data_IF_969421615119
#
_entry.id   IF_969421615119
#
_cell.length_a   1.000
_cell.length_b   1.000
_cell.length_c   1.000
_cell.angle_alpha   90.00
_cell.angle_beta   90.00
_cell.angle_gamma   90.00
#
_symmetry.space_group_name_H-M   'P 1'
#
loop_
_entity.id
_entity.type
_entity.pdbx_description
1 polymer ?
#
# COMPACT_ATOMS: atom_id res chain seq x y z
N UNK A 1 12.13 4.33 -25.75
CA UNK A 1 12.74 5.21 -23.57
C UNK A 1 12.28 4.10 -22.79
N UNK A 2 13.02 3.79 -21.92
CA UNK A 2 12.04 2.98 -20.63
C UNK A 2 11.98 4.11 -19.42
N UNK A 3 11.07 5.03 -19.01
CA UNK A 3 11.21 5.60 -18.05
C UNK A 3 11.52 4.63 -16.72
N UNK A 4 12.30 4.91 -16.19
CA UNK A 4 12.65 4.24 -14.92
C UNK A 4 11.94 4.89 -13.82
N UNK A 5 10.99 4.03 -12.98
CA UNK A 5 10.66 4.55 -11.88
C UNK A 5 11.28 5.21 -10.71
N UNK A 6 11.22 6.36 -10.30
CA UNK A 6 12.03 6.97 -9.18
C UNK A 6 11.79 6.53 -7.96
N UNK A 7 12.87 5.84 -7.73
CA UNK A 7 12.78 4.89 -5.96
C UNK A 7 13.75 5.33 -5.09
N UNK A 8 13.56 5.94 -4.17
CA UNK A 8 13.92 6.38 -2.68
C UNK A 8 15.20 5.35 -2.03
N UNK A 9 16.84 5.94 -2.14
CA UNK A 9 17.58 5.05 -2.04
C UNK A 9 17.71 4.21 -0.33
N UNK A 10 17.87 2.70 -0.58
CA UNK A 10 17.50 2.09 0.47
C UNK A 10 18.40 2.06 1.94
N UNK A 11 19.02 3.02 1.94
CA UNK A 11 19.70 4.03 2.80
C UNK A 11 18.63 5.38 3.20
N UNK A 12 17.50 5.44 2.79
CA UNK A 12 16.93 6.97 2.63
C UNK A 12 16.07 6.57 3.96
N UNK A 13 15.78 7.01 5.15
CA UNK A 13 14.37 7.03 6.12
C UNK A 13 13.34 7.64 5.79
N UNK A 14 13.16 7.98 4.21
CA UNK A 14 12.12 8.63 3.85
C UNK A 14 11.87 8.62 2.66
N UNK A 15 10.11 8.31 2.46
CA UNK A 15 9.70 8.29 1.25
C UNK A 15 9.90 9.27 0.03
N UNK A 16 10.17 8.58 -1.07
CA UNK A 16 9.63 9.55 -2.11
C UNK A 16 8.51 10.42 -2.68
N UNK A 17 7.56 9.27 -2.56
CA UNK A 17 6.24 10.17 -3.01
C UNK A 17 5.46 10.53 -1.57
N UNK A 18 5.14 12.02 -1.33
CA UNK A 18 5.17 12.87 -0.38
C UNK A 18 3.40 13.25 -0.95
N UNK A 19 2.50 13.07 -1.51
CA UNK A 19 1.67 13.39 -2.79
C UNK A 19 1.00 12.18 -2.80
N UNK A 20 -0.71 12.35 -2.59
CA UNK A 20 -1.36 10.77 -3.24
C UNK A 20 -1.56 11.08 -4.49
N UNK A 21 -1.34 10.07 -4.88
CA UNK A 21 -1.43 9.95 -6.80
C UNK A 21 -1.81 8.75 -7.15
N UNK A 22 -3.12 9.01 -8.06
CA UNK A 22 -4.02 8.36 -8.96
C UNK A 22 -3.11 7.15 -10.29
N UNK A 23 -2.69 6.15 -10.28
CA UNK A 23 -2.15 5.95 -11.40
C UNK A 23 -3.45 5.07 -12.43
N UNK A 24 -3.43 5.45 -13.13
CA UNK A 24 -4.25 4.25 -14.12
C UNK A 24 -3.63 3.30 -15.15
N UNK A 25 -4.09 2.04 -15.34
CA UNK A 25 -3.29 1.66 -16.36
C UNK A 25 -3.87 1.39 -18.05
N UNK A 26 -2.85 1.86 -18.66
CA UNK A 26 -3.68 2.03 -20.17
C UNK A 26 -4.13 0.31 -20.64
N UNK A 27 -5.10 0.45 -21.45
CA UNK A 27 -4.69 -0.40 -22.20
C UNK A 27 -4.92 -0.69 -23.21
N UNK A 28 -4.51 -1.61 -24.27
CA UNK A 28 -4.32 -1.45 -25.74
C UNK A 28 -5.56 -1.86 -26.49
N UNK A 29 -5.81 -0.62 -27.61
CA UNK A 29 -7.02 -0.55 -27.94
C UNK A 29 -7.80 1.07 -28.03
N UNK A 30 -9.18 1.06 -27.86
CA UNK A 30 -9.81 2.41 -28.49
C UNK A 30 -11.15 2.08 -26.87
N UNK A 31 -11.10 3.27 -25.87
CA UNK A 31 -11.60 2.99 -24.54
C UNK A 31 -10.69 3.15 -23.14
N UNK A 32 -9.90 3.52 -23.35
CA UNK A 32 -8.23 2.63 -23.31
C UNK A 32 -8.02 2.81 -21.66
N UNK A 33 -8.94 2.20 -20.80
CA UNK A 33 -8.14 2.24 -19.13
C UNK A 33 -8.59 1.08 -18.54
N UNK A 34 -7.99 0.34 -17.84
CA UNK A 34 -8.57 -1.27 -16.84
C UNK A 34 -9.65 -0.07 -15.59
N UNK A 35 -10.53 -0.70 -15.56
CA UNK A 35 -11.49 -0.59 -14.22
C UNK A 35 -11.22 -0.54 -13.08
N UNK A 36 -9.98 0.01 -13.17
CA UNK A 36 -8.99 -0.11 -11.50
C UNK A 36 -8.37 0.42 -11.91
N UNK A 37 -7.66 1.42 -10.49
CA UNK A 37 -6.55 2.28 -10.34
C UNK A 37 -6.13 2.12 -9.02
N UNK A 38 -4.93 2.50 -9.05
CA UNK A 38 -3.75 2.50 -7.94
C UNK A 38 -3.64 3.68 -7.54
N UNK A 39 -3.99 3.82 -6.21
CA UNK A 39 -3.48 5.54 -5.00
C UNK A 39 -2.29 4.96 -4.68
N UNK A 40 -1.22 5.71 -5.03
CA UNK A 40 0.08 5.83 -4.00
C UNK A 40 0.13 6.68 -3.30
N UNK A 41 0.36 6.74 -1.80
CA UNK A 41 0.90 7.23 -0.89
C UNK A 41 2.15 7.76 -0.28
N UNK A 42 2.11 8.67 0.48
CA UNK A 42 3.80 8.43 1.10
C UNK A 42 3.57 7.30 2.47
N UNK A 43 4.97 6.52 2.15
CA UNK A 43 5.38 5.38 3.22
C UNK A 43 5.14 5.68 4.50
N UNK A 44 5.22 4.35 5.25
CA UNK A 44 5.38 4.41 6.66
C UNK A 44 6.30 4.42 7.37
N UNK A 45 7.10 5.99 7.67
CA UNK A 45 8.56 6.34 8.52
C UNK A 45 7.21 6.60 9.85
N UNK A 46 8.77 6.71 11.01
CA UNK A 46 8.39 7.00 12.35
C UNK A 46 7.86 8.67 12.42
N UNK A 47 8.71 9.73 12.19
CA UNK A 47 8.67 10.43 12.43
C UNK A 47 8.09 11.58 11.00
N UNK A 48 8.80 11.04 9.79
CA UNK A 48 7.97 11.94 8.80
C UNK A 48 6.80 11.25 7.56
N UNK A 49 6.75 10.23 7.85
CA UNK A 49 5.83 9.28 7.36
C UNK A 49 4.33 10.08 7.45
N UNK A 50 3.36 9.16 6.38
CA UNK A 50 2.00 9.73 6.13
C UNK A 50 1.41 9.11 7.82
N UNK A 51 0.58 10.10 7.74
CA UNK A 51 -0.58 9.81 9.39
C UNK A 51 -1.05 8.72 9.23
N UNK A 52 -1.75 7.95 9.86
CA UNK A 52 -2.61 6.84 10.14
C UNK A 52 -4.32 7.50 9.86
N UNK A 53 -4.48 8.83 10.45
CA UNK A 53 -5.44 9.33 10.19
C UNK A 53 -5.62 9.30 8.54
N UNK A 54 -4.94 10.65 8.10
CA UNK A 54 -5.31 10.34 6.35
C UNK A 54 -4.90 9.08 5.93
N UNK A 55 -4.72 7.94 6.04
CA UNK A 55 -4.89 6.61 5.78
C UNK A 55 -6.07 6.16 5.47
N UNK A 56 -6.80 6.42 6.80
CA UNK A 56 -8.16 6.23 7.44
C UNK A 56 -9.00 6.94 6.49
N UNK A 57 -8.87 7.94 5.93
CA UNK A 57 -9.83 9.16 5.35
C UNK A 57 -9.46 8.34 3.78
N UNK A 58 -8.26 8.27 3.42
CA UNK A 58 -8.24 7.44 2.05
C UNK A 58 -8.83 6.30 1.60
N UNK A 59 -8.81 5.31 2.85
CA UNK A 59 -10.08 4.00 2.83
C UNK A 59 -11.21 4.41 2.89
N UNK A 60 -12.02 5.73 3.22
CA UNK A 60 -13.25 5.75 3.26
C UNK A 60 -13.35 6.39 1.72
N UNK A 61 -12.29 7.30 1.43
CA UNK A 61 -12.23 7.93 -0.13
C UNK A 61 -12.13 9.21 -0.05
N UNK A 62 -11.89 9.76 0.93
CA UNK A 62 -12.36 11.33 1.48
C UNK A 62 -11.31 12.46 1.26
N UNK A 63 -9.73 11.47 0.57
CA UNK A 63 -8.56 12.42 0.07
C UNK A 63 -8.15 12.15 -1.22
N UNK A 64 -8.44 13.49 -1.80
CA UNK A 64 -8.82 13.73 -3.20
C UNK A 64 -7.31 13.66 -3.82
N UNK A 65 -6.99 13.59 -5.27
CA UNK A 65 -5.83 13.12 -5.75
C UNK A 65 -4.90 14.11 -6.33
N UNK A 66 -3.94 14.22 -5.77
CA UNK A 66 -2.76 15.90 -5.39
C UNK A 66 -2.69 16.13 -4.03
N UNK A 67 -3.36 15.69 -3.14
CA UNK A 67 -3.28 15.59 -1.80
C UNK A 67 -1.36 15.72 -1.04
N UNK A 68 -1.59 16.87 -0.77
CA UNK A 68 -0.25 16.69 -0.39
C UNK A 68 -0.04 16.38 1.13
N UNK A 69 0.78 15.31 1.58
CA UNK A 69 0.40 14.79 3.22
C UNK A 69 1.32 16.01 3.67
N UNK A 70 1.06 16.15 4.96
CA UNK A 70 1.05 17.01 6.31
C UNK A 70 2.10 16.30 7.07
N UNK A 71 3.02 16.04 7.71
CA UNK A 71 3.41 15.34 9.15
C UNK A 71 3.12 16.33 10.18
N UNK A 72 2.73 16.87 10.38
CA UNK A 72 2.60 17.95 11.50
C UNK A 72 0.55 17.60 11.69
N UNK A 73 -0.13 17.53 10.99
CA UNK A 73 -1.72 17.33 10.89
C UNK A 73 -2.29 16.80 10.14
N UNK A 74 -3.15 16.14 10.42
CA UNK A 74 -4.23 15.36 9.22
C UNK A 74 -4.96 15.95 8.26
N UNK A 75 -5.32 15.49 7.29
CA UNK A 75 -6.47 16.46 6.13
C UNK A 75 -7.35 16.33 6.98
N UNK A 76 -8.22 17.79 7.35
CA UNK A 76 -9.66 18.06 7.63
C UNK A 76 -10.72 17.87 6.92
N UNK A 77 -12.24 18.04 7.71
CA UNK A 77 -12.94 18.52 6.32
C UNK A 77 -13.36 19.52 5.63
N UNK A 78 -12.64 20.58 6.24
CA UNK A 78 -12.61 21.86 5.85
C UNK A 78 -11.53 22.45 4.56
N UNK A 79 -10.96 21.30 4.75
CA UNK A 79 -9.57 21.50 3.82
C UNK A 79 -9.93 21.04 2.12
N UNK A 80 -9.45 21.98 1.04
CA UNK A 80 -9.93 21.81 -0.37
C UNK A 80 -9.93 20.84 -1.07
N UNK A 81 -8.88 19.85 -0.13
CA UNK A 81 -8.24 18.48 -0.55
C UNK A 81 -9.16 17.37 -0.36
N UNK A 82 -10.03 17.79 0.66
CA UNK A 82 -10.85 16.80 1.43
C UNK A 82 -12.18 16.96 0.48
N UNK A 83 -12.89 15.51 0.34
CA UNK A 83 -13.99 14.60 -0.33
C UNK A 83 -14.74 14.57 0.57
N UNK A 84 -15.78 15.78 0.39
CA UNK A 84 -16.87 15.86 1.80
C UNK A 84 -17.86 14.48 1.24
N UNK A 85 -17.91 13.89 0.40
CA UNK A 85 -18.84 13.13 -0.23
C UNK A 85 -18.63 11.95 -0.97
N UNK A 86 -17.66 10.96 -0.47
CA UNK A 86 -17.17 9.86 -1.20
C UNK A 86 -18.51 9.28 -2.22
N UNK A 87 -17.96 8.71 -3.41
CA UNK A 87 -18.48 7.65 -3.99
C UNK A 87 -18.13 6.45 -3.93
N UNK A 88 -18.61 5.22 -4.00
CA UNK A 88 -17.89 4.13 -3.80
C UNK A 88 -17.28 4.07 -4.59
N UNK A 89 -16.66 4.46 -5.53
CA UNK A 89 -15.81 3.84 -6.57
C UNK A 89 -14.29 5.19 -5.80
N UNK A 90 -14.49 6.07 -5.01
CA UNK A 90 -13.26 6.95 -4.38
C UNK A 90 -12.98 5.95 -3.00
N UNK A 91 -14.09 4.94 -2.85
CA UNK A 91 -13.83 4.17 -1.48
C UNK A 91 -12.31 3.50 -1.65
N UNK A 92 -11.47 2.74 -0.86
CA UNK A 92 -10.32 1.67 -1.50
C UNK A 92 -11.28 0.54 -0.89
N UNK A 93 -10.99 -0.56 -2.19
CA UNK A 93 -11.50 -2.06 -2.40
C UNK A 93 -10.53 -2.74 -1.61
N UNK A 94 -8.78 -2.77 -2.25
CA UNK A 94 -7.74 -3.30 -1.30
C UNK A 94 -6.95 -2.52 -0.64
N UNK A 95 -6.63 -2.83 0.07
CA UNK A 95 -4.94 -2.39 1.17
C UNK A 95 -4.04 -3.06 0.58
N UNK A 96 -3.04 -2.42 -0.02
CA UNK A 96 -1.79 -2.96 -0.55
C UNK A 96 -0.61 -2.75 0.50
N UNK A 97 0.51 -3.71 1.38
CA UNK A 97 1.42 -3.07 1.70
C UNK A 97 2.89 -3.69 1.24
N UNK A 98 3.83 -2.53 0.94
CA UNK A 98 4.61 -2.98 0.17
C UNK A 98 5.66 -3.29 1.03
N UNK A 99 6.58 -3.83 1.31
CA UNK A 99 7.50 -3.97 2.44
C UNK A 99 8.85 -4.42 1.75
N UNK A 100 10.20 -3.99 1.75
CA UNK A 100 11.05 -4.71 1.37
C UNK A 100 11.88 -5.64 1.86
N UNK A 101 11.92 -7.27 1.29
CA UNK A 101 12.48 -7.77 2.18
C UNK A 101 13.97 -7.93 2.56
N UNK A 102 14.64 -7.13 1.84
CA UNK A 102 16.50 -6.30 2.37
C UNK A 102 16.30 -5.48 3.49
N UNK A 103 14.64 -5.14 4.21
CA UNK A 103 14.69 -4.19 5.07
C UNK A 103 14.87 -4.93 6.32
N UNK A 104 15.54 -4.12 7.45
CA UNK A 104 15.88 -4.12 8.70
C UNK A 104 14.68 -4.57 9.90
N UNK A 105 14.43 -4.98 10.88
CA UNK A 105 13.55 -5.23 11.58
C UNK A 105 12.59 -3.77 11.32
N UNK A 106 11.25 -3.64 11.45
CA UNK A 106 10.30 -2.65 11.62
C UNK A 106 10.31 -2.39 12.73
N UNK A 107 10.76 -1.00 13.07
CA UNK A 107 10.41 -0.63 14.36
C UNK A 107 9.09 -0.84 14.81
N UNK A 108 9.03 -0.58 16.31
CA UNK A 108 7.63 -0.63 17.07
C UNK A 108 6.78 0.19 17.04
N UNK A 109 7.20 1.50 16.48
CA UNK A 109 6.20 2.46 16.21
C UNK A 109 5.92 2.39 15.08
N UNK A 110 6.13 2.06 13.78
CA UNK A 110 5.76 1.92 12.59
C UNK A 110 4.89 0.54 12.23
N UNK A 111 5.15 -0.78 13.42
CA UNK A 111 4.12 -1.53 13.19
C UNK A 111 3.02 -1.59 13.92
N UNK A 112 2.92 -0.50 15.05
CA UNK A 112 2.12 -0.06 15.81
C UNK A 112 1.21 0.74 14.47
N UNK A 113 1.29 1.67 13.95
CA UNK A 113 0.74 2.35 12.86
C UNK A 113 0.04 1.09 11.52
N UNK A 114 0.83 0.41 11.38
CA UNK A 114 0.21 -0.99 10.47
C UNK A 114 -0.39 -1.15 11.35
N UNK A 115 -0.68 -1.63 12.80
CA UNK A 115 -1.70 -2.44 12.95
C UNK A 115 -3.10 -1.69 12.90
N UNK A 116 -2.92 -0.22 13.71
CA UNK A 116 -4.22 0.57 13.10
C UNK A 116 -4.63 0.64 11.72
N UNK A 117 -4.18 0.87 11.05
CA UNK A 117 -4.58 0.47 9.21
C UNK A 117 -4.82 -0.27 9.25
N UNK A 118 -4.54 -1.80 9.63
CA UNK A 118 -5.36 -3.12 9.54
C UNK A 118 -6.50 -3.49 9.98
N UNK A 119 -6.74 -2.53 11.31
CA UNK A 119 -7.41 -2.53 11.76
C UNK A 119 -9.07 -2.32 11.48
N UNK A 120 -8.73 -0.76 10.64
CA UNK A 120 -9.91 0.00 10.08
C UNK A 120 -9.84 -0.62 9.02
N UNK A 121 -9.49 -0.96 8.67
CA UNK A 121 -9.42 -1.07 6.82
C UNK A 121 -10.08 -3.07 7.12
N UNK A 122 -9.94 -3.45 8.56
CA UNK A 122 -10.69 -4.89 8.63
C UNK A 122 -12.58 -4.46 9.47
N UNK A 123 -12.35 -3.20 9.65
CA UNK A 123 -13.63 -2.67 10.09
C UNK A 123 -14.71 -2.27 9.00
N UNK A 124 -14.03 -2.05 7.96
CA UNK A 124 -14.64 -1.52 6.78
C UNK A 124 -14.66 -2.96 5.57
N UNK A 125 -14.25 -3.99 6.07
CA UNK A 125 -14.42 -4.93 5.43
C UNK A 125 -13.56 -4.94 4.32
N UNK A 126 -12.58 -4.10 4.10
CA UNK A 126 -11.87 -3.95 2.46
C UNK A 126 -10.70 -5.40 2.90
N UNK A 127 -10.35 -6.06 1.97
CA UNK A 127 -9.01 -6.95 2.09
C UNK A 127 -7.38 -6.45 2.01
N UNK A 128 -7.10 -6.80 2.47
CA UNK A 128 -5.43 -6.93 3.07
C UNK A 128 -4.66 -7.50 2.27
N UNK A 129 -3.76 -6.55 1.24
CA UNK A 129 -2.59 -7.93 0.67
C UNK A 129 -1.22 -7.27 1.45
N UNK A 130 -0.04 -7.96 1.49
CA UNK A 130 1.67 -7.82 1.66
C UNK A 130 2.08 -7.87 0.48
N UNK A 131 3.08 -7.44 -0.14
CA UNK A 131 3.69 -7.49 -1.10
C UNK A 131 5.22 -7.64 -0.84
N UNK A 132 6.07 -8.25 -0.78
CA UNK A 132 7.71 -8.24 -0.67
C UNK A 132 8.34 -8.26 -1.75
N UNK A 133 8.85 -6.41 -1.95
CA UNK A 133 9.57 -6.18 -2.74
C UNK A 133 10.90 -7.15 -2.42
N UNK A 134 12.14 -6.32 -3.34
CA UNK A 134 13.89 -6.79 -3.62
C UNK A 134 13.98 -8.00 -2.48
N UNK A 135 13.07 -8.98 -2.96
CA UNK A 135 13.27 -10.85 -2.63
C UNK A 135 14.42 -11.56 -3.68
N UNK A 136 14.79 -10.51 -4.42
CA UNK A 136 16.22 -11.04 -5.15
C UNK A 136 17.18 -11.40 -4.53
N UNK A 137 17.13 -10.18 -4.11
CA UNK A 137 18.53 -9.69 -2.92
C UNK A 137 18.17 -9.86 -1.36
N UNK A 138 17.72 -11.10 -0.88
CA UNK A 138 17.07 -10.94 0.28
C UNK A 138 17.92 -11.98 1.61
N UNK A 139 18.67 -13.15 0.36
CA UNK A 139 19.23 -14.05 1.13
C UNK A 139 20.10 -14.74 0.12
N UNK A 140 21.36 -15.24 0.08
CA UNK A 140 21.88 -15.83 -0.79
C UNK A 140 20.86 -17.11 -1.51
N UNK A 141 20.11 -17.50 -0.52
CA UNK A 141 19.36 -18.83 -1.88
C UNK A 141 18.14 -17.81 -2.83
N UNK A 142 18.07 -17.30 -2.65
CA UNK A 142 16.94 -16.13 -3.28
C UNK A 142 17.88 -15.40 -4.67
N UNK A 143 19.33 -14.80 -4.01
CA UNK A 143 20.32 -14.35 -4.89
C UNK A 143 20.44 -15.17 -6.19
N UNK A 144 20.56 -16.42 -5.50
CA UNK A 144 21.48 -17.78 -6.67
C UNK A 144 20.33 -17.97 -7.21
N UNK A 145 19.09 -18.11 -6.75
CA UNK A 145 18.11 -18.62 -7.61
C UNK A 145 15.97 -17.96 -7.31
N UNK A 146 15.93 -17.22 -7.92
CA UNK A 146 14.50 -16.56 -7.52
C UNK A 146 13.47 -17.78 -7.19
N UNK A 147 13.87 -18.82 -7.86
CA UNK A 147 12.67 -20.04 -8.03
C UNK A 147 12.51 -20.34 -6.17
N UNK A 148 13.59 -20.12 -5.59
CA UNK A 148 13.91 -20.42 -3.95
C UNK A 148 13.19 -19.31 -3.22
N UNK A 149 12.76 -18.42 -3.90
CA UNK A 149 12.10 -17.32 -2.86
C UNK A 149 10.61 -17.76 -1.43
N UNK A 150 9.61 -18.63 -2.27
CA UNK A 150 8.92 -19.80 -1.43
C UNK A 150 9.71 -21.13 -0.45
N UNK A 151 11.17 -21.41 -0.63
CA UNK A 151 11.64 -22.01 0.30
C UNK A 151 12.72 -21.48 1.52
N UNK A 152 12.83 -19.95 1.10
CA UNK A 152 13.70 -19.20 2.10
C UNK A 152 13.23 -18.89 3.21
N UNK A 153 13.66 -19.61 4.56
CA UNK A 153 13.36 -19.42 5.67
C UNK A 153 13.53 -18.32 6.02
N UNK A 154 14.51 -17.36 5.54
CA UNK A 154 14.67 -16.05 5.84
C UNK A 154 12.79 -15.32 5.49
N UNK A 155 12.76 -15.58 4.03
CA UNK A 155 11.48 -14.44 3.94
C UNK A 155 10.44 -15.33 4.68
N UNK A 156 10.28 -16.62 4.64
CA UNK A 156 9.02 -17.38 5.91
C UNK A 156 9.20 -16.22 7.16
N UNK A 157 10.18 -16.76 7.56
CA UNK A 157 10.46 -15.90 9.02
C UNK A 157 9.89 -14.61 9.06
N UNK A 158 9.84 -13.35 8.06
CA UNK A 158 9.52 -12.10 7.87
C UNK A 158 8.53 -11.63 7.34
N UNK A 159 7.73 -12.40 6.97
CA UNK A 159 6.25 -13.28 6.61
C UNK A 159 5.49 -13.28 7.92
N UNK A 160 5.75 -14.15 8.81
CA UNK A 160 5.39 -14.45 9.93
C UNK A 160 5.18 -13.30 11.21
N UNK A 161 6.70 -12.43 11.13
CA UNK A 161 6.58 -11.35 12.09
C UNK A 161 5.65 -10.91 12.03
N UNK A 162 5.50 -10.02 10.33
CA UNK A 162 4.03 -8.70 10.17
C UNK A 162 2.53 -9.21 10.73
N UNK A 163 2.87 -10.63 11.17
CA UNK A 163 1.30 -11.07 10.89
C UNK A 163 0.85 -10.52 10.30
N UNK A 164 1.09 -10.24 9.00
CA UNK A 164 0.19 -9.81 8.04
C UNK A 164 -0.54 -9.92 7.59
N UNK A 165 -1.30 -11.83 7.53
CA UNK A 165 -1.97 -12.36 7.33
C UNK A 165 -3.56 -11.83 8.24
N UNK A 166 -4.30 -11.60 7.91
CA UNK A 166 -5.57 -11.90 8.32
C UNK A 166 -6.00 -13.04 7.72
N UNK A 167 -6.83 -13.70 8.52
CA UNK A 167 -7.82 -15.03 7.98
C UNK A 167 -7.99 -14.48 6.76
N UNK A 168 -8.24 -16.10 6.67
CA UNK A 168 -9.22 -16.16 5.13
C UNK A 168 -10.20 -16.15 4.96
N UNK A 169 -11.08 -15.10 5.43
CA UNK A 169 -12.48 -15.43 5.21
C UNK A 169 -12.79 -15.86 3.45
N UNK A 170 -13.70 -17.25 3.59
CA UNK A 170 -13.67 -18.10 2.71
C UNK A 170 -14.99 -17.37 1.88
N UNK A 171 -14.52 -16.18 1.18
CA UNK A 171 -15.30 -15.59 -0.37
C UNK A 171 -15.08 -16.13 -1.19
N UNK A 172 -16.17 -16.66 -1.97
CA UNK A 172 -15.91 -16.97 -3.25
C UNK A 172 -14.95 -15.98 -4.22
N UNK A 173 -13.76 -16.05 -4.75
CA UNK A 173 -13.00 -15.39 -5.63
C UNK A 173 -13.63 -15.04 -7.09
N UNK A 174 -14.60 -15.51 -7.42
CA UNK A 174 -15.09 -15.09 -8.68
C UNK A 174 -15.82 -14.02 -8.13
N UNK A 175 -16.45 -13.63 -7.41
CA UNK A 175 -17.20 -12.36 -6.99
C UNK A 175 -16.25 -11.15 -6.87
N UNK A 176 -15.01 -11.25 -6.23
CA UNK A 176 -14.41 -10.16 -5.65
C UNK A 176 -13.70 -9.66 -7.14
N UNK A 177 -12.94 -10.50 -7.91
CA UNK A 177 -12.19 -9.50 -9.23
C UNK A 177 -13.28 -8.56 -9.81
N UNK A 178 -14.93 -9.08 -9.88
CA UNK A 178 -15.76 -8.00 -10.62
C UNK A 178 -16.24 -6.59 -9.84
N UNK A 179 -15.88 -6.60 -8.82
CA UNK A 179 -15.92 -5.48 -7.77
C UNK A 179 -14.65 -4.39 -7.50
N UNK A 180 -13.70 -4.39 -7.77
CA UNK A 180 -12.56 -3.69 -6.67
C UNK A 180 -12.28 -2.87 -8.47
N UNK A 181 -12.02 -1.49 -7.68
CA UNK A 181 -12.04 -0.42 -8.63
C UNK A 181 -10.65 0.31 -8.06
N UNK A 182 -10.31 0.32 -6.69
CA UNK A 182 -9.34 0.65 -6.34
C UNK A 182 -8.41 0.41 -5.33
N UNK A 183 -6.98 0.22 -5.63
CA UNK A 183 -5.97 -0.21 -4.60
C UNK A 183 -4.95 0.70 -4.32
N UNK A 184 -5.14 1.15 -3.02
CA UNK A 184 -4.19 2.01 -2.00
C UNK A 184 -2.71 1.23 -1.89
N UNK A 185 -1.95 1.60 -1.96
CA UNK A 185 -0.71 1.14 -1.45
C UNK A 185 0.45 1.90 -1.01
N UNK A 186 0.99 1.53 -0.15
CA UNK A 186 2.08 2.18 0.14
C UNK A 186 2.86 1.13 0.98
N UNK A 187 4.52 2.12 1.32
CA UNK A 187 5.71 1.27 1.70
C UNK A 187 6.39 1.76 2.89
#
# INVERSE_FOLDING_TARGET
MTNEALASSTTSDQSFTKIYKTYTIKKEGRGNFYPFVFNDIMGLEEKTGVRTDDIKLALKGHVKDGYKFNPVSPLSDGDHDYNSSPSISDRVHVLVCIYSANAPQMKPSVLQKMREIREAASDLGIPQMAIFSHVDAACGETEKNLKNVYKSKHLKKKASQGKIYSKRDKENPKNIAQKIKQLLCFM
#
